data_IF_818509427745
#
_entry.id   IF_818509427745
#
_cell.length_a   1.000
_cell.length_b   1.000
_cell.length_c   1.000
_cell.angle_alpha   90.00
_cell.angle_beta   90.00
_cell.angle_gamma   90.00
#
_symmetry.space_group_name_H-M   'P 1'
#
loop_
_entity.id
_entity.type
_entity.pdbx_description
1 polymer ?
#
# COMPACT_ATOMS: atom_id res chain seq x y z
N UNK A 1 -37.63 13.73 34.39
CA UNK A 1 -37.06 14.64 34.64
C UNK A 1 -35.91 14.46 34.22
N UNK A 2 -35.28 14.35 32.80
CA UNK A 2 -33.71 14.73 32.59
C UNK A 2 -32.58 14.98 33.20
N UNK A 3 -31.55 14.21 33.70
CA UNK A 3 -30.74 15.06 34.03
C UNK A 3 -29.69 15.99 32.73
N UNK A 4 -29.72 16.93 33.02
CA UNK A 4 -28.65 17.79 31.92
C UNK A 4 -27.43 17.73 32.10
N UNK A 5 -27.00 16.98 31.37
CA UNK A 5 -25.23 16.86 31.42
C UNK A 5 -24.12 18.19 31.22
N UNK A 6 -23.95 18.42 32.45
CA UNK A 6 -23.09 19.85 32.41
C UNK A 6 -22.27 20.00 30.88
N UNK A 7 -21.99 20.83 30.13
CA UNK A 7 -21.37 20.55 29.50
C UNK A 7 -19.53 20.72 30.13
N UNK A 8 -18.67 19.75 29.17
CA UNK A 8 -17.05 19.97 29.82
C UNK A 8 -16.73 20.92 29.73
N UNK A 9 -15.40 21.64 30.01
CA UNK A 9 -14.43 22.48 29.52
C UNK A 9 -14.14 22.10 28.48
N UNK A 10 -13.68 21.33 27.91
CA UNK A 10 -13.36 20.72 26.21
C UNK A 10 -14.07 21.37 25.35
N UNK A 11 -15.95 20.54 25.05
CA UNK A 11 -16.95 20.95 24.25
C UNK A 11 -17.02 23.01 24.51
N UNK A 12 -16.66 23.66 25.67
CA UNK A 12 -17.27 24.62 25.53
C UNK A 12 -15.67 25.50 24.53
N UNK A 13 -14.27 25.23 24.88
CA UNK A 13 -13.60 25.16 24.48
C UNK A 13 -13.42 24.84 22.71
N UNK A 14 -13.88 23.94 22.48
CA UNK A 14 -14.36 23.35 21.17
C UNK A 14 -15.21 24.57 20.66
N UNK A 15 -16.27 24.84 21.13
CA UNK A 15 -17.57 25.85 20.69
C UNK A 15 -16.37 26.90 20.63
N UNK A 16 -15.95 27.70 21.37
CA UNK A 16 -15.24 29.16 20.93
C UNK A 16 -14.21 28.76 19.84
N UNK A 17 -13.68 27.61 19.52
CA UNK A 17 -12.39 27.26 18.28
C UNK A 17 -13.54 27.87 17.22
N UNK A 18 -14.89 26.75 17.33
CA UNK A 18 -15.77 26.72 16.03
C UNK A 18 -16.03 28.34 15.62
N UNK A 19 -16.05 29.47 16.59
CA UNK A 19 -16.95 30.44 16.37
C UNK A 19 -15.90 31.74 15.67
N UNK A 20 -15.00 31.51 16.95
CA UNK A 20 -13.17 32.12 15.88
C UNK A 20 -13.33 32.11 14.53
N UNK A 21 -13.38 30.19 13.99
CA UNK A 21 -12.90 30.04 12.47
C UNK A 21 -14.17 30.30 11.84
N UNK A 22 -15.40 30.34 12.32
CA UNK A 22 -16.57 31.15 11.94
C UNK A 22 -16.44 32.68 11.36
N UNK A 23 -16.49 33.48 12.54
CA UNK A 23 -15.90 34.87 12.55
C UNK A 23 -14.82 35.05 11.40
N UNK A 24 -13.39 34.08 11.28
CA UNK A 24 -12.75 34.25 10.26
C UNK A 24 -13.27 34.01 8.90
N UNK A 25 -14.20 32.81 8.51
CA UNK A 25 -14.60 33.01 7.51
C UNK A 25 -15.43 34.19 6.78
N UNK A 26 -16.21 34.53 7.89
CA UNK A 26 -17.12 35.62 7.46
C UNK A 26 -16.15 37.34 7.37
N UNK A 27 -15.03 37.21 7.70
CA UNK A 27 -14.13 38.17 7.86
C UNK A 27 -13.50 38.32 6.08
N UNK A 28 -13.40 37.18 5.75
CA UNK A 28 -12.61 36.71 4.58
C UNK A 28 -14.14 36.76 3.35
N UNK A 29 -14.83 36.79 3.84
CA UNK A 29 -16.64 36.90 2.61
C UNK A 29 -16.79 35.39 2.17
N UNK A 30 -16.12 34.56 2.69
CA UNK A 30 -16.23 33.17 2.42
C UNK A 30 -17.59 32.31 2.52
N UNK A 31 -18.22 33.35 3.37
CA UNK A 31 -19.50 32.26 3.97
C UNK A 31 -20.82 32.72 2.68
N UNK A 32 -20.30 33.33 1.76
CA UNK A 32 -21.60 33.53 0.70
C UNK A 32 -21.44 32.66 -0.09
N UNK A 33 -19.94 32.38 -0.99
CA UNK A 33 -19.45 30.93 -1.88
C UNK A 33 -19.69 30.13 -1.24
N UNK A 34 -19.77 29.79 -0.09
CA UNK A 34 -19.67 27.97 0.04
C UNK A 34 -21.27 27.99 0.31
N UNK A 35 -22.44 28.90 0.10
CA UNK A 35 -24.00 28.82 0.03
C UNK A 35 -24.40 28.36 -1.72
N UNK A 36 -23.71 29.79 -2.13
CA UNK A 36 -23.53 29.90 -3.71
C UNK A 36 -22.93 28.16 -4.48
N UNK A 37 -21.72 27.69 -4.31
CA UNK A 37 -21.56 27.00 -4.62
C UNK A 37 -22.52 25.35 -4.39
N UNK A 38 -22.76 25.50 -3.01
CA UNK A 38 -23.85 24.79 -2.93
C UNK A 38 -25.54 24.70 -3.87
N UNK A 39 -25.95 25.54 -3.82
CA UNK A 39 -26.57 25.90 -4.84
C UNK A 39 -26.53 25.90 -6.03
N UNK A 40 -25.26 26.28 -6.92
CA UNK A 40 -25.02 25.71 -7.95
C UNK A 40 -25.09 24.13 -8.61
N UNK A 41 -24.40 23.53 -7.48
CA UNK A 41 -24.06 22.11 -7.24
C UNK A 41 -25.48 21.56 -7.22
N UNK A 42 -26.70 21.99 -6.39
CA UNK A 42 -28.04 21.83 -6.48
C UNK A 42 -28.88 22.03 -7.81
N UNK A 43 -28.20 22.70 -8.28
CA UNK A 43 -29.40 23.56 -9.50
C UNK A 43 -28.93 22.39 -10.91
N UNK A 44 -27.51 21.95 -10.97
CA UNK A 44 -27.07 20.99 -12.16
C UNK A 44 -27.73 19.31 -12.38
N UNK A 45 -28.25 19.33 -11.00
CA UNK A 45 -29.05 17.94 -11.05
C UNK A 45 -30.61 17.89 -11.69
N UNK A 46 -31.00 18.54 -12.25
CA UNK A 46 -32.37 18.74 -13.41
C UNK A 46 -31.88 18.17 -14.65
N UNK A 47 -30.80 17.53 -15.21
CA UNK A 47 -30.75 17.24 -16.52
C UNK A 47 -30.49 16.01 -16.16
N UNK A 48 -31.43 14.84 -16.33
CA UNK A 48 -31.30 13.03 -16.01
C UNK A 48 -30.74 12.53 -17.31
N UNK A 49 -29.55 12.31 -16.84
CA UNK A 49 -28.24 11.09 -17.44
C UNK A 49 -28.48 10.01 -16.36
N UNK A 50 -28.83 8.51 -16.94
CA UNK A 50 -29.09 7.70 -16.65
C UNK A 50 -27.85 7.10 -15.59
N UNK A 51 -27.91 7.60 -14.15
CA UNK A 51 -27.37 7.61 -13.12
C UNK A 51 -27.68 6.29 -12.63
N UNK A 52 -26.88 4.64 -12.63
CA UNK A 52 -27.12 3.78 -12.44
C UNK A 52 -27.39 3.74 -10.78
N UNK A 53 -28.02 3.33 -10.60
CA UNK A 53 -28.46 3.16 -8.59
C UNK A 53 -27.21 2.78 -7.69
N UNK A 54 -26.77 3.75 -7.49
CA UNK A 54 -25.94 3.63 -6.50
C UNK A 54 -26.35 3.43 -5.08
N UNK A 55 -26.57 2.36 -4.69
CA UNK A 55 -27.09 2.08 -2.94
C UNK A 55 -26.56 2.48 -2.01
N UNK A 56 -26.90 4.00 -1.44
CA UNK A 56 -25.87 4.33 -0.15
C UNK A 56 -26.91 3.73 1.14
N UNK A 57 -25.66 2.71 1.31
CA UNK A 57 -25.81 1.83 2.40
C UNK A 57 -26.02 2.36 3.98
N UNK A 58 -27.43 3.17 4.19
CA UNK A 58 -27.42 3.77 5.47
C UNK A 58 -26.73 3.25 6.69
N UNK A 59 -25.39 3.36 7.28
CA UNK A 59 -24.89 2.90 8.28
C UNK A 59 -25.05 3.53 9.81
N UNK A 60 -26.28 4.42 9.70
CA UNK A 60 -26.83 4.90 10.95
C UNK A 60 -27.68 4.31 11.69
N UNK A 61 -28.21 3.34 11.28
CA UNK A 61 -28.99 2.23 12.10
C UNK A 61 -28.14 0.66 12.16
N UNK A 62 -26.56 0.45 12.02
CA UNK A 62 -26.27 -0.70 12.35
C UNK A 62 -25.37 -0.35 13.35
N UNK A 63 -25.30 -1.55 14.11
CA UNK A 63 -24.57 -1.44 15.98
C UNK A 63 -23.17 -1.34 15.49
N UNK A 64 -22.61 0.00 16.08
CA UNK A 64 -20.84 0.29 15.78
C UNK A 64 -20.22 -0.52 16.57
N UNK A 65 -19.49 -1.25 15.31
CA UNK A 65 -18.13 -2.72 15.81
C UNK A 65 -17.84 -2.10 16.72
N UNK A 66 -17.96 -1.73 18.14
CA UNK A 66 -17.10 -1.69 19.24
C UNK A 66 -16.49 -3.37 19.66
N UNK A 67 -14.99 -3.16 19.27
CA UNK A 67 -14.43 -4.77 19.59
C UNK A 67 -15.01 -4.69 21.22
N UNK A 68 -15.79 -6.72 21.07
CA UNK A 68 -16.49 -6.90 22.59
C UNK A 68 -14.64 -7.18 23.44
N UNK A 69 -13.87 -6.47 23.35
CA UNK A 69 -12.64 -7.26 24.21
C UNK A 69 -12.55 -6.22 25.41
N UNK A 70 -13.11 -6.09 26.20
CA UNK A 70 -13.19 -4.98 27.33
C UNK A 70 -14.89 -4.86 27.97
N UNK A 71 -15.63 -5.83 27.77
CA UNK A 71 -16.30 -6.02 28.98
C UNK A 71 -16.13 -7.05 30.01
N UNK A 72 -15.85 -6.97 31.23
CA UNK A 72 -15.00 -7.61 32.47
C UNK A 72 -16.36 -8.97 32.70
N UNK A 73 -15.51 -9.93 33.03
CA UNK A 73 -15.53 -11.53 34.27
C UNK A 73 -16.75 -10.70 35.08
N UNK A 74 -17.56 -11.90 35.31
CA UNK A 74 -18.17 -12.50 36.59
C UNK A 74 -17.61 -14.29 36.91
N UNK A 75 -16.87 -14.39 37.65
CA UNK A 75 -16.64 -15.48 38.41
C UNK A 75 -17.57 -16.56 38.56
N UNK A 76 -17.48 -18.16 38.28
CA UNK A 76 -17.44 -19.25 38.74
C UNK A 76 -16.93 -20.81 38.18
N UNK A 77 -15.79 -21.11 38.14
CA UNK A 77 -15.11 -22.70 38.88
C UNK A 77 -15.70 -23.64 37.58
N UNK A 78 -14.57 -24.56 37.56
CA UNK A 78 -14.42 -26.17 37.21
C UNK A 78 -14.98 -26.22 35.52
N UNK A 79 -14.59 -27.27 34.79
CA UNK A 79 -13.36 -27.79 34.99
C UNK A 79 -13.32 -28.66 33.36
N UNK A 80 -12.17 -28.90 32.83
CA UNK A 80 -11.40 -30.05 32.10
C UNK A 80 -12.18 -29.86 30.41
N UNK A 81 -11.24 -29.63 29.66
CA UNK A 81 -10.47 -30.29 28.08
C UNK A 81 -11.36 -30.63 27.30
N UNK A 82 -10.96 -30.40 26.01
CA UNK A 82 -11.51 -30.76 24.33
C UNK A 82 -13.30 -30.41 23.99
N UNK A 83 -12.76 -29.40 22.95
CA UNK A 83 -13.15 -30.10 21.50
C UNK A 83 -13.91 -28.49 20.52
N UNK A 84 -13.81 -28.84 19.45
CA UNK A 84 -13.95 -27.98 18.48
C UNK A 84 -15.49 -27.39 18.21
N UNK A 85 -15.44 -26.40 17.54
CA UNK A 85 -16.28 -25.89 15.81
C UNK A 85 -16.77 -24.22 16.18
N UNK A 86 -16.36 -23.73 15.39
CA UNK A 86 -16.34 -23.79 13.49
C UNK A 86 -18.08 -23.37 13.39
N UNK A 87 -18.47 -22.58 12.34
CA UNK A 87 -19.73 -22.34 12.98
C UNK A 87 -20.65 -23.00 11.19
N UNK A 88 -21.46 -24.15 11.78
CA UNK A 88 -22.52 -23.93 10.76
C UNK A 88 -23.00 -23.81 9.62
N UNK A 89 -22.41 -23.85 8.53
CA UNK A 89 -22.38 -23.84 6.89
C UNK A 89 -22.63 -25.06 6.52
N UNK A 90 -22.69 -26.19 7.08
CA UNK A 90 -22.97 -27.35 5.95
C UNK A 90 -23.49 -28.55 7.26
N UNK A 91 -25.06 -28.48 7.15
CA UNK A 91 -26.13 -29.37 7.69
C UNK A 91 -27.18 -29.73 6.27
N UNK A 92 -27.14 -30.56 5.55
CA UNK A 92 -27.92 -31.33 4.54
C UNK A 92 -27.76 -32.70 4.39
N UNK A 93 -28.18 -33.53 5.22
CA UNK A 93 -28.90 -34.75 5.48
C UNK A 93 -28.26 -35.90 3.88
N UNK A 94 -28.16 -36.94 4.04
CA UNK A 94 -28.14 -37.91 5.01
C UNK A 94 -28.55 -39.39 3.86
N UNK A 95 -27.25 -40.28 4.25
CA UNK A 95 -27.59 -41.44 3.63
C UNK A 95 -26.54 -42.78 3.11
N UNK A 96 -26.20 -43.70 4.07
CA UNK A 96 -25.50 -44.74 4.13
C UNK A 96 -24.64 -45.45 3.25
N UNK A 97 -23.67 -45.49 2.84
CA UNK A 97 -22.84 -46.30 4.15
C UNK A 97 -20.80 -46.83 3.77
N UNK A 98 -20.81 -47.39 4.87
CA UNK A 98 -19.01 -48.18 5.14
C UNK A 98 -17.57 -47.33 4.37
N UNK A 99 -16.60 -47.22 5.51
CA UNK A 99 -15.62 -47.01 4.98
C UNK A 99 -14.38 -48.02 4.72
N UNK A 100 -13.22 -48.06 4.64
CA UNK A 100 -12.34 -47.04 3.47
C UNK A 100 -11.19 -48.64 2.96
N UNK A 101 -10.83 -48.01 1.33
CA UNK A 101 -9.65 -48.06 1.86
C UNK A 101 -8.65 -46.73 0.42
N UNK A 102 -7.85 -46.19 1.50
CA UNK A 102 -6.90 -45.03 1.03
C UNK A 102 -6.67 -45.56 -0.82
N UNK A 103 -7.14 -45.09 -1.67
CA UNK A 103 -6.69 -45.10 -3.10
C UNK A 103 -7.09 -43.96 -3.49
N UNK A 104 -6.53 -43.64 -4.63
CA UNK A 104 -5.86 -42.76 -6.08
C UNK A 104 -7.35 -43.04 -6.80
N UNK A 105 -7.65 -41.31 -7.29
CA UNK A 105 -8.48 -41.25 -9.03
C UNK A 105 -9.32 -40.51 -8.47
N UNK A 106 -9.59 -39.77 -9.81
CA UNK A 106 -8.94 -38.71 -10.81
C UNK A 106 -9.36 -37.45 -10.59
N UNK A 107 -8.64 -36.73 -11.54
CA UNK A 107 -8.62 -36.29 -12.33
C UNK A 107 -9.88 -36.51 -14.05
N UNK A 108 -10.26 -35.06 -13.36
CA UNK A 108 -11.59 -34.90 -14.97
C UNK A 108 -10.72 -33.83 -15.34
N UNK A 109 -10.14 -34.57 -17.05
CA UNK A 109 -9.26 -33.90 -18.14
C UNK A 109 -10.10 -32.73 -18.55
N UNK A 110 -9.89 -31.60 -18.52
CA UNK A 110 -9.87 -31.05 -19.57
C UNK A 110 -8.36 -30.47 -20.05
N UNK A 111 -8.24 -31.12 -21.18
CA UNK A 111 -6.56 -31.02 -22.07
C UNK A 111 -6.91 -29.92 -22.42
N UNK A 112 -5.98 -28.92 -22.85
CA UNK A 112 -5.54 -28.25 -23.73
C UNK A 112 -4.48 -28.13 -23.07
N UNK A 113 -3.38 -28.89 -24.03
CA UNK A 113 -1.85 -29.00 -23.91
C UNK A 113 -1.71 -27.98 -23.50
N UNK A 114 -1.02 -26.98 -22.37
CA UNK A 114 0.27 -26.77 -22.81
C UNK A 114 1.60 -27.12 -22.34
N UNK A 115 2.22 -27.31 -23.57
CA UNK A 115 3.41 -27.80 -23.91
C UNK A 115 4.18 -27.31 -23.33
N UNK A 116 4.67 -27.61 -21.95
CA UNK A 116 5.34 -26.75 -20.77
C UNK A 116 7.33 -27.28 -21.00
N UNK A 117 7.38 -26.90 -22.61
CA UNK A 117 8.77 -27.01 -22.27
C UNK A 117 9.60 -25.29 -22.64
N UNK A 118 9.92 -24.84 -21.10
CA UNK A 118 10.79 -24.02 -21.43
C UNK A 118 11.32 -23.75 -19.47
N UNK A 119 12.76 -23.52 -19.12
CA UNK A 119 12.70 -23.65 -17.83
C UNK A 119 12.11 -22.46 -16.93
N UNK A 120 11.87 -22.16 -15.92
CA UNK A 120 10.74 -21.55 -15.27
C UNK A 120 12.26 -20.30 -15.04
N UNK A 121 12.56 -19.52 -15.64
CA UNK A 121 13.37 -18.01 -15.77
C UNK A 121 12.17 -17.62 -14.54
N UNK A 122 12.62 -17.21 -13.25
CA UNK A 122 12.50 -16.15 -12.12
C UNK A 122 12.20 -14.99 -12.78
N UNK A 123 11.06 -14.63 -13.49
CA UNK A 123 10.78 -13.49 -14.06
C UNK A 123 11.14 -12.11 -12.76
N UNK A 124 12.14 -11.34 -13.37
CA UNK A 124 12.15 -10.02 -12.61
C UNK A 124 10.91 -9.62 -12.03
N UNK A 125 11.19 -9.09 -10.57
CA UNK A 125 10.23 -8.25 -9.79
C UNK A 125 9.56 -6.93 -10.33
N UNK A 126 10.21 -6.20 -11.27
CA UNK A 126 10.08 -5.02 -11.72
C UNK A 126 9.30 -5.70 -13.35
N UNK A 127 9.26 -6.61 -13.55
CA UNK A 127 8.65 -7.20 -14.87
C UNK A 127 7.71 -8.60 -14.93
N UNK A 128 6.49 -8.19 -13.88
CA UNK A 128 5.99 -9.11 -13.59
C UNK A 128 4.96 -9.38 -14.60
N UNK A 129 4.70 -10.94 -14.93
CA UNK A 129 3.63 -11.20 -15.53
C UNK A 129 2.56 -10.92 -15.86
N UNK A 130 1.64 -10.54 -16.80
CA UNK A 130 0.25 -10.24 -16.62
C UNK A 130 -0.40 -10.92 -17.56
N UNK A 131 -1.68 -11.83 -17.05
CA UNK A 131 -2.70 -12.10 -18.27
C UNK A 131 -3.60 -11.04 -19.00
N UNK A 132 -2.92 -11.09 -20.10
CA UNK A 132 -4.51 -10.25 -20.75
C UNK A 132 -5.12 -10.98 -21.73
N UNK A 133 -6.29 -10.42 -21.57
CA UNK A 133 -7.48 -10.74 -22.80
C UNK A 133 -7.09 -9.98 -24.33
N UNK A 134 -6.07 -10.45 -24.80
CA UNK A 134 -6.05 -10.09 -25.78
C UNK A 134 -6.14 -9.04 -26.72
N UNK A 135 -6.47 -7.47 -26.02
CA UNK A 135 -6.70 -6.87 -26.48
C UNK A 135 -5.46 -5.94 -25.98
N UNK A 136 -4.59 -5.28 -27.13
CA UNK A 136 -3.66 -4.23 -26.73
C UNK A 136 -4.10 -3.26 -26.02
N UNK A 137 -3.96 -2.67 -24.83
CA UNK A 137 -3.97 -1.42 -23.91
C UNK A 137 -3.18 -0.55 -24.03
N UNK A 138 -3.85 0.62 -24.41
CA UNK A 138 -2.59 1.92 -24.34
C UNK A 138 -3.30 2.70 -23.72
N UNK A 139 -2.36 3.14 -22.81
CA UNK A 139 -2.74 4.81 -22.06
C UNK A 139 -3.46 6.03 -23.16
N UNK A 140 -4.29 6.54 -22.36
CA UNK A 140 -5.12 7.67 -22.99
C UNK A 140 -3.53 8.45 -23.08
N UNK A 141 -3.93 9.77 -24.01
CA UNK A 141 -2.99 10.85 -24.12
C UNK A 141 -2.67 11.86 -22.79
N UNK A 142 -4.04 11.90 -22.41
CA UNK A 142 -3.98 13.11 -20.93
C UNK A 142 -2.83 11.78 -19.66
N UNK A 143 -3.40 10.39 -19.87
CA UNK A 143 -2.59 9.69 -18.62
C UNK A 143 -1.14 9.31 -18.49
N UNK A 144 -0.67 9.24 -20.16
CA UNK A 144 0.68 9.10 -20.45
C UNK A 144 1.30 10.53 -20.50
N UNK A 145 1.10 11.85 -20.41
CA UNK A 145 1.42 13.51 -19.89
C UNK A 145 1.70 13.37 -18.40
N UNK A 146 0.52 12.73 -17.49
CA UNK A 146 0.36 12.98 -16.12
C UNK A 146 1.56 11.60 -15.71
N UNK A 147 2.19 10.59 -16.31
CA UNK A 147 2.77 9.97 -15.81
C UNK A 147 4.24 10.42 -15.75
N UNK A 148 4.49 11.10 -16.50
CA UNK A 148 5.69 11.73 -16.90
C UNK A 148 5.59 13.37 -16.34
N UNK A 149 5.06 13.60 -15.35
CA UNK A 149 4.92 15.34 -15.26
C UNK A 149 6.28 15.52 -13.72
N UNK A 150 6.86 14.28 -13.47
CA UNK A 150 7.96 14.85 -12.89
C UNK A 150 9.11 13.55 -12.60
N UNK A 151 10.42 13.75 -13.33
CA UNK A 151 11.40 13.05 -13.61
C UNK A 151 11.61 12.14 -12.56
N UNK A 152 11.83 13.29 -11.41
CA UNK A 152 11.93 12.71 -9.82
C UNK A 152 10.88 12.03 -9.35
N UNK A 153 9.73 11.74 -9.93
CA UNK A 153 8.81 11.54 -9.08
C UNK A 153 8.36 9.84 -9.04
N UNK A 154 8.06 9.63 -7.59
CA UNK A 154 7.54 8.16 -7.40
C UNK A 154 6.24 7.18 -8.40
N UNK A 155 6.01 7.73 -9.44
CA UNK A 155 4.76 7.70 -10.16
C UNK A 155 3.72 8.44 -9.55
N UNK A 156 2.78 8.64 -10.28
CA UNK A 156 1.76 9.80 -10.44
C UNK A 156 0.23 8.51 -10.93
N UNK A 157 0.54 8.04 -11.97
CA UNK A 157 -0.38 7.09 -12.32
C UNK A 157 -1.06 6.04 -11.49
N UNK A 158 -1.77 5.54 -11.03
CA UNK A 158 -1.58 4.39 -10.13
C UNK A 158 -2.70 3.28 -11.30
N UNK A 159 -2.28 1.97 -11.80
CA UNK A 159 -2.38 1.20 -12.66
C UNK A 159 -2.38 -0.18 -12.25
N UNK A 160 -3.78 -1.04 -11.50
CA UNK A 160 -3.87 -1.94 -10.72
C UNK A 160 -3.45 -3.54 -11.53
N UNK A 161 -2.84 -3.72 -12.72
CA UNK A 161 -2.78 -4.28 -13.76
C UNK A 161 -1.14 -3.97 -14.01
N UNK A 162 -0.74 -3.14 -14.48
CA UNK A 162 0.53 -3.00 -15.12
C UNK A 162 1.44 -2.01 -14.24
N UNK A 163 1.08 -1.18 -13.12
CA UNK A 163 1.50 -0.63 -12.42
C UNK A 163 2.00 -1.35 -11.27
N UNK A 164 3.28 -1.34 -11.06
CA UNK A 164 4.13 -2.24 -10.72
C UNK A 164 4.40 -1.50 -9.19
N UNK A 165 4.16 -2.69 -7.72
CA UNK A 165 4.67 -1.71 -6.23
C UNK A 165 5.75 -1.96 -5.53
N UNK A 166 6.35 0.00 -5.59
CA UNK A 166 7.54 -0.14 -4.88
C UNK A 166 7.77 -0.67 -3.34
N UNK A 167 9.17 -0.81 -2.78
CA UNK A 167 8.96 -1.46 -1.53
C UNK A 167 8.47 -0.40 -0.15
N UNK A 168 8.43 0.92 -0.67
CA UNK A 168 8.60 2.11 0.54
C UNK A 168 7.19 2.54 0.01
N UNK A 169 6.42 2.64 -1.75
CA UNK A 169 5.14 3.64 -1.62
C UNK A 169 4.15 2.65 -1.75
N UNK A 170 4.33 1.20 -1.42
CA UNK A 170 3.28 0.43 -0.97
C UNK A 170 1.82 0.35 -2.30
N UNK A 171 2.03 1.22 -3.37
CA UNK A 171 1.01 1.68 -4.07
C UNK A 171 1.54 0.90 -5.52
N UNK A 172 0.64 0.42 -6.43
CA UNK A 172 0.95 -0.16 -8.12
C UNK A 172 0.83 1.30 -8.72
N UNK A 173 2.12 1.58 -9.18
CA UNK A 173 1.87 2.75 -10.01
C UNK A 173 2.85 2.60 -10.96
N UNK A 174 2.51 3.15 -12.49
CA UNK A 174 3.64 3.09 -13.65
C UNK A 174 4.55 3.66 -13.16
N UNK A 175 6.21 3.77 -13.85
CA UNK A 175 7.00 4.52 -13.64
C UNK A 175 7.16 6.23 -14.00
N UNK A 176 8.02 6.82 -13.72
CA UNK A 176 8.08 8.30 -14.23
C UNK A 176 8.77 8.45 -15.77
N UNK A 177 9.14 7.47 -16.05
CA UNK A 177 10.31 7.82 -17.28
C UNK A 177 9.87 8.19 -18.49
N UNK A 178 10.07 8.77 -18.98
CA UNK A 178 9.48 8.81 -20.73
C UNK A 178 9.86 7.44 -21.32
N UNK A 179 10.95 6.97 -21.63
CA UNK A 179 11.46 6.17 -22.73
C UNK A 179 11.59 4.86 -21.79
N UNK A 180 10.27 4.65 -20.80
CA UNK A 180 9.57 3.24 -20.46
C UNK A 180 9.22 2.68 -21.40
N UNK A 181 9.20 1.91 -21.92
CA UNK A 181 8.47 1.10 -23.05
C UNK A 181 7.36 0.31 -22.35
N UNK A 182 7.93 -0.69 -21.44
CA UNK A 182 6.26 -1.33 -20.07
C UNK A 182 5.33 -0.22 -19.96
N UNK A 183 5.89 1.25 -19.49
CA UNK A 183 4.91 2.02 -18.73
C UNK A 183 4.15 2.85 -19.61
N UNK A 184 5.07 3.04 -21.09
CA UNK A 184 4.53 3.73 -21.75
C UNK A 184 3.12 3.10 -22.60
N UNK A 185 3.79 2.05 -23.32
CA UNK A 185 2.98 0.99 -24.36
C UNK A 185 2.46 0.00 -23.53
N UNK A 186 2.60 -0.24 -22.05
CA UNK A 186 1.83 -1.54 -21.58
C UNK A 186 2.49 -2.66 -21.83
N UNK A 187 3.69 -2.97 -22.65
CA UNK A 187 4.52 -3.78 -22.34
C UNK A 187 4.94 -4.68 -21.61
N UNK A 188 4.42 -5.81 -20.91
CA UNK A 188 4.30 -6.76 -19.93
C UNK A 188 5.92 -7.66 -19.97
N UNK A 189 6.20 -8.07 -21.14
CA UNK A 189 7.88 -8.43 -21.34
C UNK A 189 8.76 -7.57 -21.35
N UNK A 190 8.76 -6.35 -21.23
CA UNK A 190 9.96 -5.16 -20.97
C UNK A 190 10.02 -5.33 -19.70
N UNK A 191 11.18 -5.07 -19.11
CA UNK A 191 11.94 -4.60 -17.63
C UNK A 191 11.04 -3.20 -17.70
N UNK A 192 10.89 -2.76 -16.39
CA UNK A 192 10.74 -1.21 -16.29
C UNK A 192 11.92 -0.79 -15.89
N UNK A 193 12.02 0.24 -17.04
CA UNK A 193 13.49 0.87 -15.94
C UNK A 193 13.44 1.58 -14.72
N UNK A 194 12.07 2.60 -14.91
CA UNK A 194 12.00 3.37 -13.50
C UNK A 194 11.63 2.78 -12.19
N UNK A 195 11.96 1.46 -12.23
CA UNK A 195 11.79 0.70 -11.26
C UNK A 195 12.79 -0.02 -10.74
N UNK A 196 13.58 -0.28 -9.85
CA UNK A 196 14.58 -1.04 -9.60
C UNK A 196 14.04 -2.49 -9.86
N UNK A 197 15.27 -3.57 -9.39
CA UNK A 197 15.53 -4.59 -9.82
C UNK A 197 16.32 -5.12 -9.03
N UNK A 198 16.32 -6.00 -7.83
CA UNK A 198 17.71 -6.66 -7.21
C UNK A 198 18.13 -7.82 -7.80
N UNK A 199 19.41 -7.95 -8.26
CA UNK A 199 20.00 -9.31 -8.68
C UNK A 199 20.02 -10.49 -7.67
N UNK A 200 19.86 -10.10 -6.75
CA UNK A 200 20.12 -11.56 -5.68
C UNK A 200 18.35 -12.25 -5.80
N UNK A 201 17.57 -11.23 -5.32
CA UNK A 201 16.61 -11.98 -4.40
C UNK A 201 15.15 -11.70 -5.49
N UNK A 202 15.21 -10.55 -6.09
CA UNK A 202 13.92 -10.64 -7.62
C UNK A 202 12.99 -10.54 -6.87
N UNK A 203 12.68 -9.95 -5.86
CA UNK A 203 11.44 -9.83 -4.92
C UNK A 203 10.87 -8.64 -4.58
N UNK A 204 9.48 -8.36 -4.00
CA UNK A 204 9.22 -6.85 -3.86
C UNK A 204 9.90 -6.02 -3.09
N UNK A 205 10.77 -6.45 -2.32
CA UNK A 205 11.82 -5.83 -1.14
C UNK A 205 13.24 -5.29 -1.87
N UNK A 206 13.51 -5.78 -3.20
CA UNK A 206 14.12 -4.98 -4.54
C UNK A 206 13.66 -4.15 -5.31
N UNK A 207 12.17 -3.62 -5.06
CA UNK A 207 12.09 -2.88 -6.20
C UNK A 207 11.58 -1.61 -5.79
N UNK A 208 12.27 -0.49 -6.11
CA UNK A 208 12.91 1.15 -5.44
C UNK A 208 11.99 1.42 -6.93
N UNK A 209 11.10 3.04 -6.43
CA UNK A 209 11.23 3.58 -7.25
C UNK A 209 12.49 5.35 -7.37
N UNK A 210 12.45 6.10 -8.14
CA UNK A 210 13.33 6.58 -8.80
C UNK A 210 13.33 8.20 -7.21
N UNK A 211 12.68 8.19 -6.97
CA UNK A 211 12.33 9.12 -5.72
C UNK A 211 12.40 8.26 -4.63
N UNK A 212 12.18 6.92 -4.23
CA UNK A 212 12.30 6.49 -2.51
C UNK A 212 13.76 5.76 -3.16
N UNK A 213 14.59 5.45 -3.85
CA UNK A 213 15.62 5.50 -4.20
C UNK A 213 16.92 6.69 -3.70
N UNK A 214 16.43 7.53 -4.32
CA UNK A 214 17.28 8.56 -4.08
C UNK A 214 17.01 9.09 -2.74
N UNK A 215 15.81 9.49 -1.99
CA UNK A 215 15.98 10.13 -0.85
C UNK A 215 15.96 9.03 0.37
N UNK A 216 15.77 7.62 0.01
CA UNK A 216 16.17 6.96 1.28
C UNK A 216 17.03 6.06 1.23
N UNK A 217 18.00 6.20 0.13
CA UNK A 217 19.32 5.49 -0.09
C UNK A 217 20.54 6.91 -0.19
N UNK A 218 19.81 7.62 -1.33
CA UNK A 218 20.80 8.68 -1.96
C UNK A 218 21.26 8.08 -3.22
N UNK A 219 21.07 7.04 -4.10
CA UNK A 219 21.63 6.16 -5.00
C UNK A 219 20.93 6.83 -6.32
N UNK A 220 21.35 7.36 -7.90
CA UNK A 220 20.59 7.44 -8.27
C UNK A 220 20.13 6.38 -9.43
N UNK A 221 19.13 6.68 -10.01
CA UNK A 221 18.70 5.58 -10.75
C UNK A 221 19.51 4.87 -11.51
N UNK A 222 20.13 6.06 -12.55
CA UNK A 222 21.09 5.76 -13.88
C UNK A 222 22.17 4.90 -13.16
N UNK A 223 22.94 5.26 -12.10
CA UNK A 223 23.98 4.33 -11.48
C UNK A 223 23.61 3.09 -11.23
N UNK A 224 22.60 2.80 -10.77
CA UNK A 224 21.87 1.22 -10.48
C UNK A 224 21.38 0.85 -11.73
N UNK A 225 20.88 1.19 -12.56
CA UNK A 225 20.52 0.59 -14.02
C UNK A 225 22.01 -0.04 -14.68
N UNK A 226 22.97 0.81 -14.33
CA UNK A 226 24.03 0.49 -15.11
C UNK A 226 24.92 -0.55 -14.60
N UNK A 227 24.68 -0.91 -13.00
CA UNK A 227 24.73 -1.56 -11.92
C UNK A 227 23.94 -3.20 -12.27
N UNK A 228 24.45 -4.21 -13.49
CA UNK A 228 23.62 -5.10 -13.19
C UNK A 228 23.82 -5.74 -12.02
N UNK A 229 24.80 -5.66 -10.97
CA UNK A 229 24.95 -6.80 -9.84
C UNK A 229 24.20 -5.63 -8.56
N UNK A 230 23.45 -4.81 -9.10
CA UNK A 230 22.59 -3.89 -7.71
C UNK A 230 22.32 -4.63 -6.91
N UNK A 231 22.64 -4.66 -5.56
CA UNK A 231 22.07 -5.01 -4.40
C UNK A 231 20.89 -4.56 -3.30
N UNK A 232 19.66 -4.73 -3.20
CA UNK A 232 18.92 -4.36 -2.60
C UNK A 232 19.35 -4.18 -1.27
N UNK A 233 18.43 -3.23 -0.25
CA UNK A 233 19.55 -2.67 1.30
C UNK A 233 19.04 -4.46 1.73
N UNK A 234 17.71 -4.61 1.57
CA UNK A 234 17.43 -6.19 2.36
C UNK A 234 18.90 -7.16 2.07
N UNK A 235 19.13 -7.46 0.63
CA UNK A 235 19.89 -8.07 0.66
C UNK A 235 21.92 -7.97 1.15
N UNK A 236 21.70 -6.99 0.85
CA UNK A 236 23.61 -6.30 1.52
C UNK A 236 23.17 -6.36 3.08
N UNK A 237 22.05 -6.31 3.82
CA UNK A 237 21.99 -6.59 5.20
C UNK A 237 21.94 -8.00 5.20
N UNK A 238 21.81 -9.52 4.56
CA UNK A 238 21.37 -10.64 5.22
C UNK A 238 22.57 -11.23 4.64
N UNK A 239 23.22 -10.45 3.08
CA UNK A 239 24.91 -11.00 3.59
C UNK A 239 25.82 -10.90 4.13
N UNK A 240 25.65 -9.32 5.01
CA UNK A 240 26.75 -8.78 5.50
C UNK A 240 27.97 -8.15 4.78
N UNK A 241 27.10 -7.55 4.02
CA UNK A 241 28.22 -7.13 3.04
C UNK A 241 28.95 -5.76 3.54
N UNK A 242 27.82 -4.91 3.85
CA UNK A 242 27.73 -3.69 4.85
C UNK A 242 26.98 -3.75 6.03
N UNK A 243 27.38 -3.77 7.58
CA UNK A 243 26.28 -4.11 8.59
C UNK A 243 25.43 -3.02 8.87
N UNK A 244 26.04 -1.41 8.54
CA UNK A 244 25.65 -0.18 8.71
C UNK A 244 24.35 0.08 7.46
N UNK A 245 24.23 -1.03 6.38
CA UNK A 245 23.76 -0.45 5.23
C UNK A 245 22.19 -1.31 5.13
N UNK A 246 21.43 -1.26 6.26
CA UNK A 246 20.09 -1.30 6.52
C UNK A 246 19.25 -1.17 5.60
N UNK A 247 18.02 -2.11 5.41
CA UNK A 247 16.86 -1.47 5.11
C UNK A 247 16.53 -0.45 5.85
N UNK A 248 15.38 0.76 5.43
CA UNK A 248 15.36 1.56 6.20
C UNK A 248 13.77 2.11 6.35
N UNK A 249 12.91 0.76 5.79
CA UNK A 249 11.83 0.94 5.81
C UNK A 249 10.83 0.40 6.75
N UNK A 250 9.42 1.56 7.18
CA UNK A 250 9.00 1.07 9.03
C UNK A 250 9.03 0.19 9.21
N UNK A 251 8.60 -0.86 8.64
CA UNK A 251 8.51 -2.45 8.69
C UNK A 251 10.09 -2.92 9.33
N UNK A 252 10.65 -3.00 8.94
CA UNK A 252 12.02 -3.54 8.83
C UNK A 252 12.60 -2.92 10.17
N UNK A 253 12.56 -1.44 10.36
CA UNK A 253 12.95 -0.97 11.09
C UNK A 253 12.50 -0.87 12.80
N UNK A 254 11.28 -1.43 12.39
CA UNK A 254 10.25 -2.12 13.96
C UNK A 254 10.60 -3.22 13.97
N UNK A 255 11.04 -3.76 13.03
CA UNK A 255 11.72 -5.42 13.88
C UNK A 255 13.04 -5.56 14.26
N UNK A 256 13.87 -3.98 14.16
CA UNK A 256 14.81 -4.47 15.35
C UNK A 256 14.64 -3.38 15.96
N UNK A 257 13.62 -3.10 16.68
CA UNK A 257 13.23 -2.20 17.81
C UNK A 257 13.64 -0.76 17.72
N UNK A 258 14.07 -0.12 16.76
CA UNK A 258 14.24 1.34 16.19
C UNK A 258 13.23 1.96 15.89
N UNK A 259 13.29 3.13 16.16
CA UNK A 259 11.76 4.36 15.92
C UNK A 259 11.93 4.48 13.90
N UNK A 260 10.68 4.35 13.81
CA UNK A 260 10.23 4.23 12.26
C UNK A 260 10.93 5.38 11.62
N UNK A 261 11.50 5.34 10.25
CA UNK A 261 11.73 6.74 9.60
C UNK A 261 10.54 7.39 8.91
N UNK A 262 9.69 8.22 9.92
CA UNK A 262 8.53 8.78 9.48
C UNK A 262 9.48 9.77 8.73
N UNK A 263 9.72 10.89 9.82
CA UNK A 263 10.00 12.11 9.71
C UNK A 263 11.41 12.08 9.36
N UNK A 264 12.01 10.82 9.06
CA UNK A 264 13.19 11.17 9.14
C UNK A 264 13.98 11.63 7.37
N UNK A 265 13.50 11.79 6.87
CA UNK A 265 13.75 12.47 5.47
C UNK A 265 13.98 13.45 5.89
N UNK A 266 13.23 14.94 6.60
CA UNK A 266 13.34 15.87 7.19
C UNK A 266 14.75 16.12 7.65
N UNK A 267 14.25 15.15 9.01
CA UNK A 267 15.93 15.20 9.76
C UNK A 267 17.04 14.93 8.91
N UNK A 268 16.73 14.31 8.27
CA UNK A 268 18.32 13.62 6.96
C UNK A 268 18.80 14.72 6.29
N UNK A 269 18.22 15.88 5.76
CA UNK A 269 18.12 16.87 5.20
C UNK A 269 18.46 18.24 6.21
N UNK A 270 17.73 18.28 7.29
CA UNK A 270 18.10 19.70 7.91
C UNK A 270 19.44 19.27 8.96
N UNK A 271 20.08 17.87 8.38
CA UNK A 271 21.54 17.66 9.38
C UNK A 271 22.82 17.65 8.42
N UNK A 272 22.04 17.74 6.91
CA UNK A 272 23.18 17.63 5.81
C UNK A 272 23.50 16.46 5.37
N UNK A 273 22.57 15.45 5.49
CA UNK A 273 23.05 13.84 4.96
C UNK A 273 22.14 13.96 3.90
N UNK A 274 23.02 13.17 2.82
CA UNK A 274 22.86 12.83 1.60
C UNK A 274 21.63 12.13 1.23
N UNK A 275 21.23 11.28 2.41
CA UNK A 275 20.20 10.12 2.71
C UNK A 275 19.63 9.97 4.13
N UNK A 276 18.37 8.99 3.83
CA UNK A 276 18.42 8.73 5.14
C UNK A 276 18.77 7.41 5.43
N UNK A 277 19.50 6.93 4.74
CA UNK A 277 20.02 5.77 4.81
C UNK A 277 21.66 5.86 5.70
N UNK A 278 22.14 6.93 4.98
CA UNK A 278 23.39 7.89 5.43
C UNK A 278 23.15 8.60 6.56
N UNK A 279 22.17 9.25 7.05
CA UNK A 279 21.88 9.26 8.57
C UNK A 279 21.95 8.06 9.58
N UNK A 280 21.24 6.87 8.93
CA UNK A 280 21.27 5.99 9.79
C UNK A 280 22.91 4.82 10.22
N UNK A 281 23.41 4.70 9.71
CA UNK A 281 24.52 4.54 8.85
C UNK A 281 25.44 5.27 10.24
N UNK A 282 25.52 6.80 10.33
CA UNK A 282 26.42 7.15 11.19
C UNK A 282 25.63 7.09 12.72
N UNK A 283 24.58 7.08 12.59
CA UNK A 283 24.01 6.67 14.28
C UNK A 283 24.42 5.30 14.89
N UNK A 284 24.61 4.09 13.61
CA UNK A 284 24.50 3.22 14.31
C UNK A 284 26.45 3.20 14.35
N UNK A 285 26.96 3.47 13.77
CA UNK A 285 28.59 3.47 14.14
C UNK A 285 29.09 4.59 15.29
N UNK A 286 28.17 5.62 15.19
CA UNK A 286 28.06 5.73 16.55
C UNK A 286 27.85 5.38 18.08
N UNK A 287 26.90 4.47 17.80
CA UNK A 287 26.05 3.60 18.59
C UNK A 287 27.38 2.48 19.43
N UNK A 288 28.06 1.66 18.24
CA UNK A 288 29.01 0.51 18.69
C UNK A 288 30.22 1.25 19.14
N UNK A 289 30.56 2.30 18.51
CA UNK A 289 31.63 3.46 19.15
C UNK A 289 31.57 3.97 20.67
N UNK A 290 30.40 3.82 21.32
CA UNK A 290 29.86 4.49 22.74
C UNK A 290 29.75 2.77 23.37
N UNK A 291 29.87 1.74 23.04
CA UNK A 291 30.05 0.51 24.33
C UNK A 291 31.64 0.34 24.09
#
# INVERSE_FOLDING_TARGET
MGRLRAKSDYEDLRNARILENQARLASLGLHKTISELRSITSWEKSVKTHVRKCCRVDYSSSPLRRSNRLKGLSAKSKSEDTSLRRSSRLLGTSGNSKPPPKGKRGLFEEEEECLFSGSEEKRPANAPLVRLDGKKRRLSPDVAARRCRSKEGRGCVYDPIFGICCHFCRQKTLCSEEDCNRCSNLETDQPCIGKTDCSVCHSSNGVLCRACLKVRYGEEMEEVRENKQWMCPHCIEEKGINPYWICNSSFCLKQRKMAPTGLAIYRARMMGYKSVAHLLMDELQRAEKCI
#
